data_IF_556499989913
#
_entry.id   IF_556499989913
#
_cell.length_a   1.000
_cell.length_b   1.000
_cell.length_c   1.000
_cell.angle_alpha   90.00
_cell.angle_beta   90.00
_cell.angle_gamma   90.00
#
_symmetry.space_group_name_H-M   'P 1'
#
loop_
_entity.id
_entity.type
_entity.pdbx_description
1 polymer ?
#
# COMPACT_ATOMS: atom_id res chain seq x y z
N UNK A 1 -39.66 -17.07 31.84
CA UNK A 1 -38.57 -16.60 32.25
C UNK A 1 -39.10 -15.00 32.09
N UNK A 2 -40.08 -14.48 32.57
CA UNK A 2 -41.02 -13.46 32.15
C UNK A 2 -41.33 -12.33 33.01
N UNK A 3 -40.57 -12.04 34.32
CA UNK A 3 -40.56 -10.61 34.56
C UNK A 3 -39.26 -10.13 35.51
N UNK A 4 -38.12 -11.23 35.14
CA UNK A 4 -36.84 -10.62 35.66
C UNK A 4 -35.93 -10.09 34.29
N UNK A 5 -36.60 -10.25 33.10
CA UNK A 5 -35.90 -9.79 31.85
C UNK A 5 -37.11 -8.71 31.31
N UNK A 6 -37.50 -8.15 32.09
CA UNK A 6 -38.45 -6.69 31.58
C UNK A 6 -37.35 -5.74 30.69
N UNK A 7 -37.50 -5.60 29.67
CA UNK A 7 -36.43 -4.63 28.77
C UNK A 7 -37.99 -3.25 28.86
N UNK A 8 -37.33 -2.56 29.82
CA UNK A 8 -37.66 -1.15 29.33
C UNK A 8 -37.91 -0.25 28.14
N UNK A 9 -38.78 0.06 27.31
CA UNK A 9 -39.17 0.29 25.90
C UNK A 9 -38.05 2.05 25.58
N UNK A 10 -38.51 2.56 27.25
CA UNK A 10 -37.69 3.66 26.88
C UNK A 10 -36.73 4.06 27.72
N UNK A 11 -35.48 3.11 27.63
CA UNK A 11 -34.33 3.67 28.08
C UNK A 11 -32.90 4.36 27.79
N UNK A 12 -32.50 4.92 28.24
CA UNK A 12 -31.29 5.65 27.66
C UNK A 12 -30.43 5.06 27.26
N UNK A 13 -29.76 3.84 27.95
CA UNK A 13 -28.92 3.64 27.54
C UNK A 13 -28.76 2.27 26.01
N UNK A 14 -30.28 2.43 25.80
CA UNK A 14 -30.28 1.78 24.27
C UNK A 14 -30.54 3.20 22.77
N UNK A 15 -30.63 4.12 23.70
CA UNK A 15 -30.13 5.27 22.56
C UNK A 15 -29.30 5.80 22.28
N UNK A 16 -27.95 5.55 23.82
CA UNK A 16 -26.31 5.33 23.06
C UNK A 16 -25.79 4.87 22.34
N UNK A 17 -24.67 4.73 22.06
CA UNK A 17 -23.72 4.06 20.95
C UNK A 17 -23.66 2.97 21.70
N UNK A 18 -23.74 1.62 21.22
CA UNK A 18 -22.47 0.59 21.77
C UNK A 18 -21.76 1.08 21.59
N UNK A 19 -21.02 1.19 22.17
CA UNK A 19 -19.49 1.20 22.39
C UNK A 19 -18.60 0.17 23.43
N UNK A 20 -17.38 0.30 23.53
CA UNK A 20 -16.54 -0.62 24.56
C UNK A 20 -16.49 -0.11 25.88
N UNK A 21 -17.71 0.90 26.26
CA UNK A 21 -17.46 1.04 27.45
C UNK A 21 -17.15 2.72 27.49
N UNK A 22 -16.24 3.23 26.33
CA UNK A 22 -15.33 4.48 26.43
C UNK A 22 -15.72 5.56 25.89
N UNK A 23 -15.80 6.86 25.96
CA UNK A 23 -16.52 7.41 25.46
C UNK A 23 -15.78 7.51 23.76
N UNK A 24 -16.65 8.49 23.05
CA UNK A 24 -15.87 8.11 21.03
C UNK A 24 -14.75 9.13 21.36
N UNK A 25 -13.38 8.79 21.56
CA UNK A 25 -12.25 9.61 21.45
C UNK A 25 -11.91 10.27 19.95
N UNK A 26 -12.70 9.91 18.98
CA UNK A 26 -12.71 10.70 17.81
C UNK A 26 -13.50 10.24 16.73
N UNK A 27 -13.30 11.19 15.61
CA UNK A 27 -14.85 11.22 14.61
C UNK A 27 -14.36 9.77 13.79
N UNK A 28 -15.78 8.69 13.66
CA UNK A 28 -15.66 8.18 12.88
C UNK A 28 -15.07 8.12 11.47
N UNK A 29 -15.03 9.26 10.76
CA UNK A 29 -14.14 9.54 9.68
C UNK A 29 -12.62 9.78 10.29
N UNK A 30 -11.77 9.04 9.99
CA UNK A 30 -10.06 9.25 10.02
C UNK A 30 -9.90 9.87 8.64
N UNK A 31 -8.73 10.41 8.55
CA UNK A 31 -8.41 11.74 7.54
C UNK A 31 -7.29 10.27 6.60
N UNK A 32 -7.98 9.91 5.47
CA UNK A 32 -6.97 9.19 4.79
C UNK A 32 -5.39 9.69 4.44
N UNK A 33 -4.86 8.57 4.70
CA UNK A 33 -3.30 8.96 5.08
C UNK A 33 -2.51 8.94 3.18
N UNK A 34 -2.26 9.79 2.61
CA UNK A 34 -1.75 9.74 1.39
C UNK A 34 -0.78 9.64 1.11
N UNK A 35 0.11 9.39 2.04
CA UNK A 35 1.29 8.58 2.63
C UNK A 35 1.44 7.29 2.22
N UNK A 36 0.63 6.25 3.26
CA UNK A 36 -0.31 4.63 2.81
C UNK A 36 -0.58 4.81 1.41
N UNK A 37 -0.90 5.34 0.67
CA UNK A 37 -1.26 5.34 -0.77
C UNK A 37 -0.25 5.13 -1.73
N UNK A 38 0.82 6.25 -1.33
CA UNK A 38 1.90 6.68 -2.24
C UNK A 38 2.72 5.08 -2.08
N UNK A 39 2.73 4.41 -0.82
CA UNK A 39 3.85 3.38 -0.64
C UNK A 39 2.84 2.48 -1.25
N UNK A 40 1.58 2.12 -1.72
CA UNK A 40 0.68 0.74 -1.98
C UNK A 40 1.31 1.04 -3.69
N UNK A 41 1.13 2.47 -4.32
CA UNK A 41 1.77 2.25 -5.97
C UNK A 41 2.87 2.27 -6.32
N UNK A 42 3.64 2.81 -5.26
CA UNK A 42 5.61 2.31 -5.71
C UNK A 42 5.26 0.86 -5.48
N UNK A 43 5.18 0.13 -4.12
CA UNK A 43 4.99 -1.51 -4.53
C UNK A 43 4.53 -1.86 -5.25
N UNK A 44 3.63 -1.39 -6.07
CA UNK A 44 2.85 -1.82 -7.59
C UNK A 44 3.35 -1.94 -8.33
N UNK A 45 4.66 -1.03 -8.40
CA UNK A 45 5.36 -0.26 -9.61
C UNK A 45 6.69 -1.58 -9.73
N UNK A 46 7.15 -1.41 -8.54
CA UNK A 46 8.22 -2.30 -8.31
C UNK A 46 8.00 -3.89 -8.49
N UNK A 47 6.81 -4.46 -8.14
CA UNK A 47 6.30 -5.67 -8.52
C UNK A 47 6.13 -5.83 -9.99
N UNK A 48 5.43 -4.48 -10.94
CA UNK A 48 5.78 -4.53 -12.28
C UNK A 48 7.24 -4.92 -12.94
N UNK A 49 7.93 -4.08 -12.53
CA UNK A 49 9.55 -3.74 -12.89
C UNK A 49 10.15 -5.60 -12.38
N UNK A 50 9.75 -5.73 -11.75
CA UNK A 50 10.42 -6.53 -11.00
C UNK A 50 10.25 -8.08 -11.60
N UNK A 51 9.11 -8.32 -12.47
CA UNK A 51 7.88 -9.20 -14.13
C UNK A 51 8.66 -8.82 -15.21
N UNK A 52 9.18 -7.79 -15.19
CA UNK A 52 9.99 -7.17 -16.53
C UNK A 52 11.41 -8.00 -16.56
N UNK A 53 12.15 -7.76 -15.46
CA UNK A 53 13.64 -8.06 -15.17
C UNK A 53 13.65 -9.90 -15.50
N UNK A 54 12.41 -10.90 -14.98
CA UNK A 54 12.50 -11.73 -14.85
C UNK A 54 12.55 -12.56 -15.90
N UNK A 55 12.24 -12.44 -17.40
CA UNK A 55 12.35 -12.62 -18.37
C UNK A 55 13.89 -12.71 -18.79
N UNK A 56 14.50 -11.87 -18.76
CA UNK A 56 16.04 -11.05 -19.10
C UNK A 56 16.86 -12.50 -18.49
N UNK A 57 16.40 -12.95 -17.44
CA UNK A 57 17.34 -14.49 -17.24
C UNK A 57 17.16 -15.94 -17.92
N UNK A 58 15.72 -15.69 -18.87
CA UNK A 58 15.46 -17.08 -19.19
C UNK A 58 16.43 -16.76 -20.70
N UNK A 59 15.99 -15.31 -21.31
CA UNK A 59 16.38 -15.10 -22.83
C UNK A 59 18.10 -15.08 -22.62
N UNK A 60 18.84 -14.81 -21.92
CA UNK A 60 19.84 -15.18 -21.76
C UNK A 60 20.92 -16.29 -22.56
N UNK A 61 20.15 -17.57 -22.03
CA UNK A 61 20.45 -18.73 -22.79
C UNK A 61 20.07 -18.65 -24.16
N UNK A 62 19.54 -18.11 -24.94
CA UNK A 62 19.17 -17.99 -26.17
C UNK A 62 19.50 -17.10 -26.88
N UNK A 63 19.80 -15.62 -26.71
CA UNK A 63 20.40 -14.91 -27.06
C UNK A 63 22.24 -14.15 -27.49
N UNK A 64 22.39 -13.93 -28.55
CA UNK A 64 23.52 -13.07 -28.37
C UNK A 64 24.14 -12.48 -27.37
N UNK A 65 24.94 -13.15 -26.80
CA UNK A 65 26.03 -11.94 -26.18
C UNK A 65 25.99 -10.43 -25.95
N UNK A 66 26.30 -9.85 -26.59
CA UNK A 66 26.55 -8.81 -27.11
C UNK A 66 25.85 -8.34 -26.92
N UNK A 67 24.25 -8.16 -27.78
CA UNK A 67 23.16 -7.96 -27.97
C UNK A 67 22.36 -7.80 -26.59
N UNK A 68 22.37 -8.84 -26.00
CA UNK A 68 21.76 -9.45 -24.58
C UNK A 68 22.22 -8.51 -23.39
N UNK A 69 23.50 -8.26 -23.32
CA UNK A 69 24.26 -7.21 -22.38
C UNK A 69 23.62 -5.92 -22.93
N UNK A 70 24.35 -5.49 -24.34
CA UNK A 70 23.29 -4.17 -24.28
C UNK A 70 22.08 -3.61 -24.02
N UNK A 71 21.01 -4.66 -24.25
CA UNK A 71 19.77 -4.33 -23.57
C UNK A 71 19.53 -4.17 -22.19
N UNK A 72 20.13 -5.65 -21.98
CA UNK A 72 19.76 -5.36 -20.04
C UNK A 72 20.32 -4.51 -19.75
N UNK A 73 21.60 -3.87 -19.72
CA UNK A 73 21.83 -2.62 -19.34
C UNK A 73 21.17 -1.26 -19.48
N UNK A 74 21.19 -1.26 -20.76
CA UNK A 74 20.02 0.06 -21.26
C UNK A 74 18.92 0.01 -20.56
N UNK A 75 17.91 -0.88 -20.12
CA UNK A 75 17.03 -1.52 -19.28
C UNK A 75 17.08 -1.01 -17.91
N UNK A 76 18.04 -1.53 -17.78
CA UNK A 76 18.29 -1.01 -16.06
C UNK A 76 18.78 0.26 -15.55
N UNK A 77 19.26 0.89 -16.20
CA UNK A 77 19.52 2.36 -16.26
C UNK A 77 18.54 3.27 -16.55
N UNK A 78 17.49 2.42 -17.79
CA UNK A 78 15.82 3.31 -17.49
C UNK A 78 15.52 3.13 -15.76
N UNK A 79 15.28 1.81 -15.45
CA UNK A 79 14.75 1.71 -14.18
C UNK A 79 15.22 2.08 -13.23
N UNK A 80 16.46 2.70 -12.91
CA UNK A 80 17.47 2.93 -11.50
C UNK A 80 17.47 4.78 -12.05
N UNK A 81 17.45 5.06 -13.30
CA UNK A 81 17.15 6.45 -13.54
C UNK A 81 15.42 7.08 -12.93
N UNK A 82 14.54 6.41 -13.05
CA UNK A 82 12.79 6.57 -12.71
C UNK A 82 13.77 6.49 -11.21
N UNK A 83 13.95 5.09 -10.46
CA UNK A 83 13.93 4.79 -8.70
C UNK A 83 14.82 6.59 -8.25
N UNK A 84 15.28 6.93 -9.26
CA UNK A 84 16.42 8.25 -8.51
C UNK A 84 15.64 9.14 -8.91
N UNK A 85 14.56 9.64 -9.75
CA UNK A 85 13.58 10.26 -9.40
C UNK A 85 12.58 10.47 -8.83
N UNK A 86 12.28 9.40 -8.21
CA UNK A 86 10.55 9.56 -7.27
C UNK A 86 11.91 9.63 -6.16
N UNK A 87 12.92 9.15 -5.90
CA UNK A 87 13.62 9.23 -4.40
C UNK A 87 13.74 10.98 -4.30
N UNK A 88 14.45 11.80 -5.75
CA UNK A 88 14.17 13.31 -5.36
C UNK A 88 13.22 13.87 -5.33
N UNK A 89 12.24 13.22 -5.58
CA UNK A 89 10.67 13.53 -5.22
C UNK A 89 10.37 13.81 -3.71
N UNK A 90 11.03 12.62 -3.26
CA UNK A 90 11.04 12.41 -1.50
C UNK A 90 9.60 11.02 -1.67
N UNK A 91 9.22 10.65 -2.43
CA UNK A 91 8.64 9.65 -2.41
C UNK A 91 8.41 8.83 -1.55
N UNK A 92 9.73 8.09 -1.46
CA UNK A 92 10.22 7.55 -0.46
C UNK A 92 10.55 7.66 0.94
N UNK A 93 10.50 9.12 1.13
CA UNK A 93 10.69 9.50 2.99
C UNK A 93 9.45 8.76 3.40
N UNK A 94 9.82 8.05 4.52
CA UNK A 94 8.99 7.70 5.52
C UNK A 94 8.28 8.30 6.98
N UNK A 95 9.88 9.57 7.00
CA UNK A 95 9.22 10.48 8.20
C UNK A 95 10.01 11.48 8.17
N UNK A 96 9.11 12.75 7.81
CA UNK A 96 9.50 14.17 8.72
C UNK A 96 8.14 13.85 9.58
#
# INVERSE_FOLDING_TARGET
ATTLSKKLINDREKSSPFECGFDPKSSARMPFSIRFFLIAVIFLIFDVEIALILPIVIIFKTSDIMIWTLSTMFFILVLLRGLYHEWNQGALQWAE
#
